data_IF_384709416826
#
_entry.id   IF_384709416826
#
_cell.length_a   1.000
_cell.length_b   1.000
_cell.length_c   1.000
_cell.angle_alpha   90.00
_cell.angle_beta   90.00
_cell.angle_gamma   90.00
#
_symmetry.space_group_name_H-M   'P 1'
#
loop_
_entity.id
_entity.type
_entity.pdbx_description
1 polymer ?
#
# COMPACT_ATOMS: atom_id res chain seq x y z
N UNK A 1 -5.66 -64.10 -15.89
CA UNK A 1 -6.94 -63.08 -15.51
C UNK A 1 -6.27 -62.06 -14.53
N UNK A 2 -5.43 -62.69 -13.31
CA UNK A 2 -5.82 -62.10 -12.05
C UNK A 2 -4.60 -61.11 -12.10
N UNK A 3 -3.23 -61.45 -12.53
CA UNK A 3 -2.48 -60.27 -12.92
C UNK A 3 -2.23 -59.35 -14.18
N UNK A 4 -3.16 -59.58 -14.68
CA UNK A 4 -3.77 -58.35 -15.94
C UNK A 4 -4.23 -57.53 -15.07
N UNK A 5 -5.35 -57.38 -14.33
CA UNK A 5 -6.29 -56.58 -13.45
C UNK A 5 -4.88 -55.78 -12.09
N UNK A 6 -3.75 -56.88 -11.89
CA UNK A 6 -2.77 -56.29 -10.68
C UNK A 6 -2.37 -54.91 -11.36
N UNK A 7 -1.71 -55.43 -12.42
CA UNK A 7 -1.01 -54.58 -13.76
C UNK A 7 -1.50 -53.42 -13.94
N UNK A 8 -2.99 -53.40 -14.32
CA UNK A 8 -3.65 -52.14 -14.66
C UNK A 8 -4.46 -51.27 -13.51
N UNK A 9 -4.42 -51.98 -11.88
CA UNK A 9 -4.65 -51.11 -10.73
C UNK A 9 -2.93 -50.65 -10.51
N UNK A 10 -2.60 -50.90 -10.75
CA UNK A 10 -0.87 -50.53 -10.49
C UNK A 10 -0.76 -49.19 -11.27
N UNK A 11 -0.88 -49.36 -12.66
CA UNK A 11 -0.55 -48.10 -13.08
C UNK A 11 -1.41 -47.16 -13.08
N UNK A 12 -3.17 -47.29 -12.51
CA UNK A 12 -3.91 -46.48 -12.32
C UNK A 12 -3.27 -45.64 -11.05
N UNK A 13 -2.60 -46.11 -10.09
CA UNK A 13 -2.14 -45.86 -9.13
C UNK A 13 -0.88 -44.86 -9.68
N UNK A 14 0.05 -45.07 -9.76
CA UNK A 14 1.25 -44.40 -10.59
C UNK A 14 0.81 -43.33 -11.41
N UNK A 15 -0.24 -43.29 -12.28
CA UNK A 15 -1.11 -42.09 -13.03
C UNK A 15 -2.06 -41.53 -12.14
N UNK A 16 -2.33 -41.85 -11.09
CA UNK A 16 -3.29 -41.28 -9.97
C UNK A 16 -2.02 -40.02 -8.94
N UNK A 17 -1.01 -40.91 -8.79
CA UNK A 17 0.13 -40.17 -8.31
C UNK A 17 0.67 -39.02 -8.91
N UNK A 18 0.71 -39.15 -10.33
CA UNK A 18 1.10 -38.05 -11.40
C UNK A 18 0.73 -36.61 -11.71
N UNK A 19 0.24 -35.96 -10.24
CA UNK A 19 -0.11 -34.30 -10.39
C UNK A 19 1.33 -34.10 -11.19
N UNK A 20 1.73 -34.34 -11.72
CA UNK A 20 2.64 -33.33 -12.59
C UNK A 20 2.55 -32.24 -13.05
N UNK A 21 2.36 -31.24 -12.61
CA UNK A 21 2.47 -29.64 -13.20
C UNK A 21 1.46 -28.62 -13.07
N UNK A 22 1.09 -28.45 -11.72
CA UNK A 22 0.79 -27.26 -11.76
C UNK A 22 2.20 -27.02 -10.33
N UNK A 23 2.88 -26.01 -11.17
CA UNK A 23 3.80 -25.47 -10.23
C UNK A 23 3.26 -24.83 -9.35
N UNK A 24 3.42 -24.90 -8.08
CA UNK A 24 3.32 -24.47 -6.79
C UNK A 24 3.86 -22.83 -6.85
N UNK A 25 3.15 -21.88 -6.86
CA UNK A 25 3.77 -20.63 -6.66
C UNK A 25 4.94 -20.47 -5.41
N UNK A 26 6.17 -20.05 -5.55
CA UNK A 26 6.91 -19.98 -4.80
C UNK A 26 6.77 -18.61 -3.64
N UNK A 27 7.08 -17.53 -4.97
CA UNK A 27 6.75 -16.32 -4.15
C UNK A 27 6.09 -15.05 -4.93
N UNK A 28 5.34 -14.04 -4.21
CA UNK A 28 4.61 -13.35 -4.50
C UNK A 28 5.38 -11.84 -4.44
N UNK A 29 6.02 -11.50 -5.24
CA UNK A 29 6.24 -10.16 -5.03
C UNK A 29 4.79 -8.87 -5.58
N UNK A 30 4.43 -8.01 -4.42
CA UNK A 30 3.12 -7.30 -4.98
C UNK A 30 3.87 -5.80 -4.98
N UNK A 31 3.99 -4.75 -5.86
CA UNK A 31 4.32 -3.21 -5.68
C UNK A 31 3.12 -2.83 -6.15
N UNK A 32 2.98 -1.81 -5.60
CA UNK A 32 2.21 -0.82 -4.99
C UNK A 32 3.04 0.87 -5.45
N UNK A 33 2.77 1.40 -6.57
CA UNK A 33 3.16 2.45 -7.32
C UNK A 33 2.28 3.97 -7.50
N UNK A 34 1.80 4.66 -6.72
CA UNK A 34 0.99 5.74 -7.03
C UNK A 34 1.88 7.04 -8.05
N UNK A 35 1.52 7.28 -8.82
CA UNK A 35 2.35 8.38 -9.74
C UNK A 35 2.98 9.96 -9.56
N UNK A 36 2.24 10.27 -7.99
CA UNK A 36 3.24 10.91 -7.19
C UNK A 36 3.48 11.21 -6.37
N UNK A 37 3.35 9.60 -5.51
CA UNK A 37 4.28 9.44 -4.29
C UNK A 37 4.94 8.31 -4.08
N UNK A 38 5.94 7.90 -2.72
CA UNK A 38 6.80 7.49 -2.61
C UNK A 38 5.69 5.72 -2.55
N UNK A 39 6.44 4.89 -3.53
CA UNK A 39 5.89 2.97 -3.78
C UNK A 39 6.29 2.27 -2.30
N UNK A 40 5.48 1.22 -2.22
CA UNK A 40 5.81 0.15 -1.18
C UNK A 40 5.99 -1.25 -2.43
N UNK A 41 6.96 -2.31 -1.83
CA UNK A 41 6.86 -3.60 -2.14
C UNK A 41 6.88 -4.60 -1.34
N UNK A 42 5.99 -5.60 -1.19
CA UNK A 42 5.65 -6.51 -0.83
C UNK A 42 6.31 -8.29 -0.54
N UNK A 43 7.05 -8.29 -0.17
CA UNK A 43 7.74 -10.04 -0.66
C UNK A 43 7.28 -11.35 0.03
N UNK A 44 6.36 -12.16 -0.47
CA UNK A 44 5.98 -13.16 0.35
C UNK A 44 6.96 -14.66 0.03
N UNK A 45 7.50 -15.41 0.60
CA UNK A 45 8.28 -16.13 0.81
C UNK A 45 7.39 -17.73 0.85
N UNK A 46 6.69 -18.64 0.29
CA UNK A 46 6.18 -19.88 0.53
C UNK A 46 7.02 -21.06 1.20
N UNK A 47 8.52 -20.77 1.50
CA UNK A 47 9.28 -21.70 1.87
C UNK A 47 10.31 -21.13 3.23
N UNK A 48 10.26 -20.04 3.40
CA UNK A 48 10.21 -19.34 4.94
C UNK A 48 9.28 -18.64 5.81
N UNK A 49 8.32 -18.61 4.97
CA UNK A 49 7.23 -17.99 5.35
C UNK A 49 7.51 -16.27 6.30
N UNK A 50 8.43 -15.87 5.35
CA UNK A 50 8.14 -14.42 5.36
C UNK A 50 7.65 -13.79 4.65
N UNK A 51 7.69 -12.56 5.92
CA UNK A 51 7.15 -11.16 4.66
C UNK A 51 7.88 -10.05 4.53
N UNK A 52 8.19 -9.87 4.11
CA UNK A 52 9.45 -8.51 3.58
C UNK A 52 8.11 -7.08 3.11
N UNK A 53 8.53 -6.21 3.95
CA UNK A 53 7.68 -5.22 3.32
C UNK A 53 9.00 -4.07 2.78
N UNK A 54 9.38 -3.64 1.96
CA UNK A 54 10.08 -2.11 1.46
C UNK A 54 9.77 -1.29 0.36
N UNK A 55 10.25 0.19 0.93
CA UNK A 55 10.07 1.40 0.86
C UNK A 55 11.18 2.11 0.05
N UNK A 56 11.07 2.86 -1.04
CA UNK A 56 12.06 3.48 -1.55
C UNK A 56 12.66 4.28 -0.68
N UNK A 57 14.08 4.47 -0.74
CA UNK A 57 14.61 5.97 -0.29
C UNK A 57 14.41 7.01 -0.88
N UNK A 58 13.86 7.91 -0.01
CA UNK A 58 13.76 9.31 -0.18
C UNK A 58 15.32 9.86 -0.23
N UNK A 59 15.57 10.97 -1.07
CA UNK A 59 16.92 11.39 -0.87
C UNK A 59 16.95 12.70 -1.11
N UNK A 60 17.36 13.87 -0.62
CA UNK A 60 17.57 15.29 -0.74
C UNK A 60 19.16 15.77 -0.33
N UNK A 61 19.61 16.23 -1.72
CA UNK A 61 20.58 16.92 -1.51
C UNK A 61 20.62 18.07 -0.93
N UNK A 62 22.07 18.43 -0.39
CA UNK A 62 21.56 20.46 0.31
C UNK A 62 22.87 20.22 0.54
N UNK A 63 22.88 21.56 -0.66
CA UNK A 63 24.48 22.46 -0.87
C UNK A 63 24.86 23.23 0.42
N UNK A 64 26.27 23.41 1.20
CA UNK A 64 26.31 24.46 1.84
C UNK A 64 26.70 25.76 1.61
N UNK A 65 25.86 26.70 1.30
CA UNK A 65 26.15 28.06 0.86
C UNK A 65 27.18 28.48 1.49
N UNK A 66 26.93 28.22 3.29
CA UNK A 66 27.90 29.20 4.10
C UNK A 66 28.24 28.28 5.53
N UNK A 67 29.09 28.56 6.01
CA UNK A 67 29.43 28.06 7.26
C UNK A 67 28.25 27.36 8.39
N UNK A 68 27.14 28.45 8.05
CA UNK A 68 26.34 28.41 8.75
C UNK A 68 24.68 28.55 7.69
N UNK A 69 25.01 27.79 6.50
CA UNK A 69 23.67 27.97 5.71
C UNK A 69 23.33 26.99 5.18
N UNK A 70 22.32 26.22 4.75
CA UNK A 70 21.79 24.81 3.88
C UNK A 70 20.86 25.21 3.32
N UNK A 71 21.31 25.48 1.72
CA UNK A 71 19.94 25.12 0.63
C UNK A 71 20.22 23.57 -0.03
N UNK A 72 18.75 23.13 -0.16
CA UNK A 72 18.59 22.21 -1.00
C UNK A 72 18.40 22.24 -2.44
N UNK A 73 19.44 22.02 -3.24
CA UNK A 73 19.77 22.58 -4.49
C UNK A 73 20.80 21.26 -5.28
N UNK A 74 20.07 21.26 -6.40
CA UNK A 74 19.89 20.24 -7.47
C UNK A 74 19.69 18.89 -7.73
N UNK A 75 18.51 18.53 -8.47
CA UNK A 75 18.91 16.64 -8.91
C UNK A 75 19.94 16.27 -9.48
N UNK A 76 21.04 17.37 -10.21
CA UNK A 76 21.72 16.87 -11.06
C UNK A 76 22.84 15.84 -10.26
N UNK A 77 23.27 16.48 -9.46
CA UNK A 77 24.40 15.76 -8.43
C UNK A 77 24.27 14.09 -8.13
N UNK A 78 22.46 14.15 -7.75
CA UNK A 78 22.34 13.13 -6.83
C UNK A 78 21.97 11.45 -7.65
N UNK A 79 21.75 12.15 -9.46
CA UNK A 79 22.27 11.14 -10.20
C UNK A 79 23.60 10.31 -10.24
N UNK A 80 24.63 11.39 -10.06
CA UNK A 80 25.85 11.03 -10.05
C UNK A 80 26.39 9.98 -8.69
N UNK A 81 25.63 10.31 -7.65
CA UNK A 81 26.08 9.88 -6.22
C UNK A 81 24.91 8.55 -5.89
N UNK A 82 23.74 8.59 -6.94
CA UNK A 82 22.70 7.41 -6.38
C UNK A 82 22.69 6.19 -6.37
N UNK A 83 24.33 5.59 -7.16
CA UNK A 83 24.25 3.82 -7.26
C UNK A 83 24.90 3.54 -6.22
N UNK A 84 25.64 4.39 -5.00
CA UNK A 84 26.33 4.30 -3.80
C UNK A 84 25.10 4.82 -2.42
N UNK A 85 23.87 5.16 -3.34
CA UNK A 85 22.71 5.48 -1.72
C UNK A 85 22.39 3.95 -1.64
N UNK A 86 21.92 4.00 -0.57
CA UNK A 86 20.55 2.64 -0.63
C UNK A 86 19.77 2.67 -1.40
N UNK A 87 19.28 1.52 -1.59
CA UNK A 87 17.66 1.62 -2.57
C UNK A 87 16.51 1.77 -1.68
N UNK A 88 16.19 0.80 -0.55
CA UNK A 88 15.16 0.32 0.38
C UNK A 88 15.46 0.54 1.07
N UNK A 89 14.88 0.75 2.20
CA UNK A 89 14.15 0.58 3.71
C UNK A 89 13.50 -0.81 3.37
N UNK A 90 14.19 -1.85 4.01
CA UNK A 90 13.66 -3.26 4.52
C UNK A 90 12.71 -3.21 6.02
N UNK A 91 11.65 -4.10 5.75
CA UNK A 91 11.07 -4.28 7.49
C UNK A 91 10.71 -6.21 7.34
N UNK A 92 11.10 -6.99 7.77
CA UNK A 92 11.35 -7.92 8.06
C UNK A 92 10.07 -8.61 9.14
N UNK A 93 9.23 -9.28 9.00
CA UNK A 93 7.66 -9.87 10.10
C UNK A 93 8.07 -11.59 9.90
N UNK A 94 8.42 -12.46 10.94
CA UNK A 94 8.05 -13.56 10.80
C UNK A 94 6.33 -14.05 11.53
N UNK A 95 5.58 -14.30 10.15
CA UNK A 95 4.11 -14.33 10.37
C UNK A 95 3.63 -14.92 10.87
N UNK A 96 2.73 -15.60 11.78
CA UNK A 96 1.60 -16.64 11.79
C UNK A 96 0.99 -17.29 10.90
N UNK A 97 1.47 -18.55 10.55
CA UNK A 97 0.38 -18.98 9.34
C UNK A 97 -0.72 -18.81 8.99
N UNK A 98 -1.78 -18.53 9.97
CA UNK A 98 -3.27 -18.35 10.17
C UNK A 98 -2.69 -16.90 8.70
N UNK A 99 -2.23 -15.67 9.32
CA UNK A 99 -2.21 -14.60 8.49
C UNK A 99 -1.22 -14.55 6.91
N UNK A 100 -0.46 -15.37 7.44
CA UNK A 100 0.68 -15.55 5.96
C UNK A 100 -0.13 -16.38 4.39
N UNK A 101 -1.23 -17.61 5.21
CA UNK A 101 -2.03 -18.36 4.25
C UNK A 101 -3.18 -17.21 3.98
N UNK A 102 -3.99 -16.49 4.56
CA UNK A 102 -4.76 -15.21 4.06
C UNK A 102 -4.03 -14.07 3.39
N UNK A 103 -3.15 -13.53 3.32
CA UNK A 103 -2.34 -13.36 2.28
C UNK A 103 -1.91 -13.21 0.68
N UNK A 104 -1.42 -14.82 0.93
CA UNK A 104 -1.25 -16.06 0.08
C UNK A 104 -2.72 -16.33 -0.68
N UNK A 105 -3.14 -16.17 0.09
CA UNK A 105 -4.68 -16.59 -1.12
C UNK A 105 -5.34 -15.67 -1.46
N UNK A 106 -4.98 -13.85 -1.23
CA UNK A 106 -5.59 -12.90 -1.68
C UNK A 106 -4.77 -12.76 -2.48
N UNK A 107 -3.27 -12.77 -2.94
CA UNK A 107 -2.30 -12.94 -4.01
C UNK A 107 -3.20 -13.86 -5.03
N UNK A 108 -3.02 -15.14 -4.62
CA UNK A 108 -3.33 -15.81 -5.66
C UNK A 108 -4.77 -15.58 -6.74
N UNK A 109 -5.38 -15.05 -5.57
CA UNK A 109 -6.97 -14.98 -6.12
C UNK A 109 -6.67 -13.92 -7.40
N UNK A 110 -5.37 -12.45 -7.05
CA UNK A 110 -5.62 -11.41 -7.79
C UNK A 110 -4.66 -11.91 -8.97
N UNK A 111 -3.78 -12.75 -8.32
CA UNK A 111 -2.88 -13.35 -10.25
C UNK A 111 -3.86 -13.78 -11.11
N UNK A 112 -5.15 -14.52 -11.39
CA UNK A 112 -5.75 -15.25 -11.65
C UNK A 112 -6.39 -14.14 -12.44
N UNK A 113 -6.34 -12.85 -12.80
CA UNK A 113 -7.25 -11.35 -13.08
C UNK A 113 -6.27 -11.79 -14.63
N UNK A 114 -6.90 -10.76 -15.64
CA UNK A 114 -6.53 -10.35 -16.89
C UNK A 114 -5.35 -8.87 -16.40
N UNK A 115 -4.15 -8.96 -16.93
CA UNK A 115 -3.29 -7.77 -17.27
C UNK A 115 -4.00 -6.92 -17.90
N UNK A 116 -4.17 -5.31 -17.22
CA UNK A 116 -4.64 -4.33 -18.03
C UNK A 116 -3.43 -3.92 -18.92
N UNK A 117 -3.63 -3.38 -20.31
CA UNK A 117 -2.45 -3.44 -21.24
C UNK A 117 -1.79 -1.83 -21.31
N UNK A 118 -2.72 -0.93 -21.16
CA UNK A 118 -2.45 0.75 -21.13
C UNK A 118 -2.16 1.44 -19.73
N UNK A 119 -1.65 1.88 -19.69
CA UNK A 119 -1.16 3.04 -18.23
C UNK A 119 -2.02 4.19 -18.80
N UNK A 120 -2.78 4.66 -17.34
CA UNK A 120 -3.14 6.00 -17.48
C UNK A 120 -2.42 7.11 -17.40
N UNK A 121 -2.70 8.15 -17.37
CA UNK A 121 -2.24 9.50 -17.59
C UNK A 121 -1.47 9.95 -15.95
N UNK A 122 -2.63 9.45 -15.19
CA UNK A 122 -2.90 9.75 -13.58
C UNK A 122 -2.95 8.84 -12.79
N UNK A 123 -2.66 8.06 -11.79
CA UNK A 123 -3.09 7.03 -11.10
C UNK A 123 -2.34 5.84 -10.17
N UNK A 124 -2.66 4.93 -9.76
CA UNK A 124 -1.97 3.87 -9.33
C UNK A 124 -1.69 2.68 -10.29
N UNK A 125 0.12 2.35 -10.15
CA UNK A 125 0.23 0.91 -10.71
C UNK A 125 0.35 0.15 -9.77
N UNK A 126 -0.58 -1.04 -9.84
CA UNK A 126 -0.28 -2.41 -9.20
C UNK A 126 0.44 -3.67 -9.90
N UNK A 127 1.60 -4.10 -9.50
CA UNK A 127 1.96 -5.05 -10.20
C UNK A 127 2.29 -6.20 -9.29
N UNK A 128 1.92 -7.49 -10.13
CA UNK A 128 1.99 -8.75 -9.15
C UNK A 128 2.99 -9.16 -9.97
N UNK A 129 4.54 -9.27 -9.61
CA UNK A 129 5.39 -10.49 -10.23
C UNK A 129 4.88 -12.04 -9.49
N UNK A 130 5.06 -13.17 -9.85
CA UNK A 130 4.79 -13.85 -9.17
C UNK A 130 5.85 -15.14 -9.64
N UNK A 131 6.43 -15.91 -8.93
CA UNK A 131 7.56 -16.51 -9.70
C UNK A 131 7.51 -18.11 -9.22
N UNK A 132 7.22 -18.97 -9.53
CA UNK A 132 6.77 -20.99 -9.01
C UNK A 132 8.71 -21.44 -8.98
N UNK A 133 8.09 -22.05 -8.52
CA UNK A 133 9.64 -23.49 -7.75
C UNK A 133 10.75 -23.42 -8.73
N UNK A 134 10.19 -23.14 -10.54
CA UNK A 134 11.15 -23.30 -11.51
C UNK A 134 11.69 -21.82 -12.15
N UNK A 135 11.57 -20.71 -11.26
CA UNK A 135 12.03 -19.18 -11.55
C UNK A 135 11.65 -18.86 -12.84
N UNK A 136 10.10 -19.27 -13.03
CA UNK A 136 9.65 -18.92 -13.87
C UNK A 136 8.99 -17.55 -13.44
N UNK A 137 8.96 -16.54 -13.83
CA UNK A 137 7.98 -15.15 -13.74
C UNK A 137 7.17 -15.02 -14.62
N UNK A 138 6.24 -14.76 -14.00
CA UNK A 138 4.86 -13.72 -14.11
C UNK A 138 4.69 -12.65 -14.18
N UNK A 139 3.98 -11.70 -14.60
CA UNK A 139 3.48 -10.19 -13.93
C UNK A 139 1.97 -9.96 -14.31
N UNK A 140 1.28 -9.23 -13.23
CA UNK A 140 0.00 -8.96 -13.42
C UNK A 140 0.12 -7.49 -13.49
N UNK A 141 -0.21 -6.85 -14.39
CA UNK A 141 -0.16 -4.94 -14.29
C UNK A 141 -1.50 -4.41 -14.00
N UNK A 142 -2.50 -3.73 -12.66
CA UNK A 142 -3.38 -3.23 -12.81
C UNK A 142 -2.99 -1.61 -12.78
N UNK A 143 -3.85 -0.98 -13.42
CA UNK A 143 -3.61 0.42 -13.30
C UNK A 143 -5.19 1.11 -13.13
N UNK A 144 -5.09 1.61 -11.93
CA UNK A 144 -6.08 2.29 -11.63
C UNK A 144 -7.33 1.69 -10.98
N UNK A 145 -7.16 0.68 -10.11
CA UNK A 145 -8.07 -0.19 -10.17
C UNK A 145 -9.75 0.15 -9.17
N UNK A 146 -10.89 0.42 -9.89
CA UNK A 146 -11.56 0.79 -8.79
C UNK A 146 -12.00 -0.29 -7.76
N UNK A 147 -11.98 0.82 -6.52
CA UNK A 147 -12.29 0.13 -5.20
C UNK A 147 -13.70 -1.05 -5.27
N UNK A 148 -14.36 -0.79 -6.01
CA UNK A 148 -15.42 -1.30 -5.98
C UNK A 148 -15.44 -2.83 -7.14
N UNK A 149 -14.62 -2.63 -7.68
CA UNK A 149 -13.93 -4.03 -8.61
C UNK A 149 -13.48 -5.15 -7.93
N UNK A 150 -13.45 -5.89 -8.30
CA UNK A 150 -12.79 -7.57 -7.64
C UNK A 150 -11.50 -7.38 -7.61
N UNK A 151 -11.09 -7.01 -8.19
CA UNK A 151 -9.52 -6.90 -8.36
C UNK A 151 -9.20 -5.52 -7.11
N UNK A 152 -9.76 -4.40 -7.11
CA UNK A 152 -9.56 -3.10 -6.05
C UNK A 152 -9.70 -3.94 -4.86
N UNK A 153 -11.23 -4.95 -4.70
CA UNK A 153 -11.66 -5.03 -3.37
C UNK A 153 -10.27 -6.13 -2.97
N UNK A 154 -9.45 -7.44 -3.41
CA UNK A 154 -8.75 -7.84 -2.90
C UNK A 154 -7.33 -7.37 -2.97
N UNK A 155 -6.96 -6.04 -3.83
CA UNK A 155 -6.01 -5.06 -3.38
C UNK A 155 -5.92 -4.24 -2.31
N UNK A 156 -7.01 -3.65 -1.86
CA UNK A 156 -7.70 -3.16 -0.55
C UNK A 156 -7.22 -4.03 0.67
N UNK A 157 -7.67 -5.59 0.28
CA UNK A 157 -7.49 -6.40 1.26
C UNK A 157 -6.16 -6.72 1.49
N UNK A 158 -5.55 -6.57 0.59
CA UNK A 158 -3.90 -6.53 0.80
C UNK A 158 -3.39 -5.52 1.52
N UNK A 159 -3.90 -4.53 0.80
CA UNK A 159 -2.97 -3.33 1.81
C UNK A 159 -3.24 -3.55 3.38
N UNK A 160 -4.95 -3.79 3.59
CA UNK A 160 -5.40 -4.02 5.75
C UNK A 160 -4.39 -5.09 6.27
N UNK A 161 -4.30 -6.61 5.33
CA UNK A 161 -3.72 -7.33 6.04
C UNK A 161 -2.11 -6.88 6.19
N UNK A 162 -1.36 -6.27 5.33
CA UNK A 162 -0.31 -5.47 5.05
C UNK A 162 -0.64 -4.62 6.37
N UNK A 163 -0.70 -3.51 6.47
CA UNK A 163 -1.04 -2.92 7.94
C UNK A 163 -1.07 -3.10 8.57
N UNK A 164 -1.60 -4.15 9.02
CA UNK A 164 -1.75 -5.45 10.43
C UNK A 164 -0.24 -5.89 10.75
N UNK A 165 0.30 -6.51 9.84
CA UNK A 165 1.31 -7.64 10.18
C UNK A 165 2.54 -6.19 10.00
N UNK A 166 2.71 -5.22 9.75
CA UNK A 166 3.51 -4.10 10.38
C UNK A 166 2.75 -2.73 10.97
N UNK A 167 2.06 -3.00 11.58
CA UNK A 167 1.11 -1.66 12.78
C UNK A 167 2.20 -0.86 13.14
N UNK A 168 3.51 -1.42 13.74
CA UNK A 168 4.89 -0.01 14.27
C UNK A 168 5.61 0.21 13.01
N UNK A 169 5.25 0.19 12.04
CA UNK A 169 6.08 0.78 10.59
C UNK A 169 5.75 1.90 10.29
N UNK A 170 5.18 2.82 10.64
CA UNK A 170 4.78 4.37 10.55
C UNK A 170 4.57 4.29 8.75
N UNK A 171 5.88 4.47 8.60
CA UNK A 171 6.23 4.74 6.80
C UNK A 171 5.81 3.40 5.65
N UNK A 172 5.49 2.64 6.56
CA UNK A 172 4.77 1.34 5.33
C UNK A 172 2.80 1.89 5.74
N UNK A 173 3.10 2.77 6.61
CA UNK A 173 1.47 2.69 7.09
C UNK A 173 1.20 3.85 6.09
N UNK A 174 1.87 4.80 5.78
CA UNK A 174 2.10 6.33 5.45
C UNK A 174 1.99 5.82 3.46
N UNK A 175 3.12 4.85 3.32
CA UNK A 175 2.73 4.15 2.15
C UNK A 175 1.42 3.86 1.59
N UNK A 176 0.96 2.91 1.99
CA UNK A 176 -0.35 2.07 2.04
C UNK A 176 -1.66 3.06 2.10
N UNK A 177 -1.75 4.07 2.91
CA UNK A 177 -2.64 5.26 2.85
C UNK A 177 -2.85 5.98 1.69
N UNK A 178 -1.39 6.45 1.01
CA UNK A 178 -1.16 7.44 0.09
C UNK A 178 -1.58 6.47 -1.31
N UNK A 179 -1.34 5.33 -1.53
CA UNK A 179 -1.54 4.28 -2.25
C UNK A 179 -3.40 4.38 -2.60
N UNK A 180 -4.14 3.91 -1.17
CA UNK A 180 -5.44 3.67 -1.19
C UNK A 180 -5.97 4.76 -2.04
N UNK A 181 -5.33 6.45 -1.53
CA UNK A 181 -6.20 7.52 -2.20
C UNK A 181 -6.51 7.13 -3.24
N UNK A 182 -6.04 6.27 -4.39
CA UNK A 182 -6.13 6.22 -6.06
C UNK A 182 -7.06 5.53 -6.40
N UNK A 183 -7.53 4.55 -4.73
CA UNK A 183 -8.65 3.36 -5.35
C UNK A 183 -10.10 4.37 -5.39
N UNK A 184 -10.35 5.34 -4.52
CA UNK A 184 -11.60 6.38 -4.38
C UNK A 184 -11.32 7.45 -4.19
N UNK A 185 -12.24 8.08 -5.23
CA UNK A 185 -12.55 9.82 -4.59
C UNK A 185 -12.74 9.90 -3.14
N UNK A 186 -12.14 9.12 -2.43
CA UNK A 186 -13.14 9.21 -0.78
C UNK A 186 -12.23 10.41 -0.41
N UNK A 187 -12.71 11.46 -0.20
CA UNK A 187 -12.67 12.74 0.58
C UNK A 187 -11.51 12.40 2.16
N UNK A 188 -12.01 11.49 2.49
CA UNK A 188 -11.40 11.78 3.74
C UNK A 188 -11.34 9.74 4.76
N UNK A 189 -10.81 9.46 5.22
CA UNK A 189 -10.70 7.92 6.25
C UNK A 189 -11.03 7.89 7.32
N UNK A 190 -11.61 7.42 8.17
CA UNK A 190 -11.80 7.18 9.83
C UNK A 190 -11.30 6.24 10.35
N UNK A 191 -9.62 7.01 11.17
CA UNK A 191 -8.73 5.82 11.47
C UNK A 191 -9.38 5.99 13.16
N UNK A 192 -9.91 6.48 14.02
CA UNK A 192 -10.83 5.87 14.87
C UNK A 192 -11.97 6.61 14.98
N UNK A 193 -13.27 6.28 15.88
CA UNK A 193 -14.30 6.56 15.82
C UNK A 193 -14.34 7.49 17.95
N UNK A 194 -13.54 6.71 18.34
CA UNK A 194 -13.17 7.05 19.41
C UNK A 194 -11.68 7.54 19.88
N UNK A 195 -10.95 8.29 20.30
CA UNK A 195 -11.24 10.08 20.41
C UNK A 195 -11.58 9.85 18.40
N UNK A 196 -12.62 10.36 17.87
CA UNK A 196 -12.44 10.48 16.67
C UNK A 196 -11.96 11.03 15.94
N UNK A 197 -10.61 10.91 15.01
CA UNK A 197 -9.60 10.76 14.15
C UNK A 197 -10.11 10.34 12.84
N UNK A 198 -9.70 11.78 12.04
CA UNK A 198 -10.03 11.61 10.35
C UNK A 198 -9.33 11.89 9.41
N UNK A 199 -8.42 10.98 9.01
CA UNK A 199 -7.43 11.15 7.33
C UNK A 199 -8.18 12.00 6.22
N UNK A 200 -7.82 13.06 6.02
CA UNK A 200 -8.28 13.85 4.75
C UNK A 200 -7.30 13.44 3.74
N UNK A 201 -8.01 13.15 2.90
CA UNK A 201 -6.90 12.81 1.42
C UNK A 201 -7.17 13.45 0.54
N UNK A 202 -8.16 14.13 0.16
CA UNK A 202 -8.18 15.20 -1.17
C UNK A 202 -9.09 16.63 -0.40
N UNK A 203 -8.57 17.75 -0.88
CA UNK A 203 -9.38 18.95 -0.33
C UNK A 203 -10.31 19.30 -1.00
N UNK A 204 -11.29 18.09 -2.05
CA UNK A 204 -12.47 18.56 -2.68
C UNK A 204 -13.57 19.33 -1.66
N UNK A 205 -14.21 20.27 -1.94
CA UNK A 205 -15.57 20.80 -1.45
C UNK A 205 -16.38 20.42 -2.05
N UNK A 206 -16.79 19.98 -3.04
CA UNK A 206 -17.69 19.37 -3.37
C UNK A 206 -18.48 18.16 -2.87
N UNK A 207 -19.60 17.95 -2.23
CA UNK A 207 -19.63 17.12 -1.13
C UNK A 207 -19.42 16.70 0.21
N UNK A 208 -18.49 17.37 0.62
CA UNK A 208 -17.93 17.49 1.70
C UNK A 208 -18.81 17.69 2.50
N UNK A 209 -19.38 18.22 2.81
CA UNK A 209 -20.61 18.76 3.92
C UNK A 209 -21.35 17.54 4.18
N UNK A 210 -21.93 16.75 3.01
CA UNK A 210 -22.77 15.48 2.90
C UNK A 210 -21.77 14.43 3.61
N UNK A 211 -20.86 13.94 3.33
CA UNK A 211 -19.24 13.04 3.41
C UNK A 211 -19.37 13.02 5.52
N UNK A 212 -19.19 14.96 5.82
CA UNK A 212 -18.68 15.21 7.23
C UNK A 212 -20.33 14.75 7.52
N UNK A 213 -21.65 15.30 7.48
CA UNK A 213 -22.68 14.76 8.04
C UNK A 213 -23.01 12.88 8.51
N UNK A 214 -22.00 12.08 7.66
CA UNK A 214 -22.04 10.73 7.87
C UNK A 214 -21.59 10.56 8.76
N UNK A 215 -20.58 11.09 9.10
CA UNK A 215 -19.87 10.97 10.44
C UNK A 215 -20.03 10.79 11.89
N UNK A 216 -19.65 10.00 12.88
CA UNK A 216 -19.85 9.73 14.21
C UNK A 216 -20.44 11.17 14.91
N UNK A 217 -20.99 11.17 15.95
CA UNK A 217 -21.27 12.59 16.62
C UNK A 217 -20.35 12.54 17.64
N UNK A 218 -19.44 13.50 17.58
CA UNK A 218 -18.60 13.96 18.96
C UNK A 218 -18.18 15.45 18.81
N UNK A 219 -18.03 15.57 20.26
CA UNK A 219 -17.68 17.01 20.61
C UNK A 219 -16.32 17.58 19.93
N UNK A 220 -15.73 16.60 19.77
CA UNK A 220 -13.99 16.96 19.43
C UNK A 220 -13.98 16.34 18.47
N UNK A 221 -13.35 16.85 17.03
CA UNK A 221 -12.57 15.81 16.34
C UNK A 221 -10.94 16.09 16.20
N UNK A 222 -10.24 15.06 15.86
CA UNK A 222 -8.56 15.66 15.00
C UNK A 222 -8.70 14.92 13.93
N UNK A 223 -7.91 15.87 12.96
CA UNK A 223 -8.46 16.04 11.76
C UNK A 223 -7.02 16.38 10.74
N UNK A 224 -6.21 15.19 10.45
CA UNK A 224 -5.08 14.80 9.61
C UNK A 224 -5.21 15.40 8.08
N UNK A 225 -4.72 16.45 8.02
CA UNK A 225 -3.80 17.01 6.31
C UNK A 225 -2.60 17.45 6.45
N UNK A 226 -2.08 15.90 7.36
CA UNK A 226 -0.36 15.96 6.83
C UNK A 226 -0.11 15.18 5.44
N UNK A 227 -0.98 14.92 4.75
CA UNK A 227 -1.40 14.64 3.71
C UNK A 227 -1.52 15.82 2.58
N UNK A 228 -1.40 17.07 2.93
CA UNK A 228 -1.26 18.85 2.03
C UNK A 228 -0.31 19.36 2.50
N UNK A 229 0.11 20.09 1.85
CA UNK A 229 1.09 21.72 1.86
C UNK A 229 0.84 22.76 2.30
N UNK A 230 -0.55 22.98 2.48
CA UNK A 230 -1.23 24.07 2.63
C UNK A 230 -2.06 24.02 3.96
N UNK A 231 -1.64 24.76 5.01
CA UNK A 231 -1.75 25.15 6.51
C UNK A 231 -3.30 25.05 6.61
N UNK A 232 -4.23 25.81 5.52
CA UNK A 232 -5.65 25.23 6.28
C UNK A 232 -5.96 25.00 4.95
N UNK A 233 -7.51 24.22 4.67
CA UNK A 233 -8.65 24.58 3.59
C UNK A 233 -9.74 25.09 4.37
N UNK A 234 -10.16 26.39 3.91
CA UNK A 234 -11.16 27.55 4.75
C UNK A 234 -12.59 26.78 4.23
N UNK A 235 -12.90 25.88 3.17
CA UNK A 235 -13.80 25.20 3.24
C UNK A 235 -14.38 24.12 3.91
N UNK A 236 -13.07 23.32 4.61
CA UNK A 236 -13.45 22.26 5.24
C UNK A 236 -13.27 22.30 6.58
N UNK A 237 -12.53 23.66 6.87
CA UNK A 237 -12.92 24.13 8.39
C UNK A 237 -14.17 24.66 8.97
N UNK A 238 -14.53 25.34 7.81
CA UNK A 238 -15.89 25.94 7.99
C UNK A 238 -17.65 24.64 7.92
N UNK A 239 -17.17 23.64 7.10
CA UNK A 239 -17.93 22.63 7.60
C UNK A 239 -17.95 21.80 8.49
N UNK A 240 -16.64 21.50 9.05
CA UNK A 240 -16.49 20.95 10.38
C UNK A 240 -17.18 21.85 11.19
N UNK A 241 -17.20 23.09 11.61
CA UNK A 241 -17.38 23.95 13.05
C UNK A 241 -19.05 23.87 13.04
N UNK A 242 -19.45 23.92 11.36
CA UNK A 242 -20.96 23.46 11.75
C UNK A 242 -21.24 22.28 12.59
N UNK A 243 -20.40 21.41 12.86
CA UNK A 243 -20.91 20.30 13.29
C UNK A 243 -20.10 19.57 14.91
N UNK A 244 -19.15 20.04 14.93
CA UNK A 244 -17.68 20.04 15.79
C UNK A 244 -17.44 20.91 16.29
N UNK A 245 -17.79 21.03 17.71
CA UNK A 245 -17.35 22.21 18.40
C UNK A 245 -15.43 22.90 18.77
N UNK A 246 -15.48 21.29 18.82
CA UNK A 246 -13.57 21.32 19.15
C UNK A 246 -13.26 20.44 18.18
N UNK A 247 -12.09 21.30 17.00
CA UNK A 247 -11.41 20.66 15.93
C UNK A 247 -9.85 20.32 16.38
N UNK A 248 -9.59 19.71 16.35
CA UNK A 248 -7.73 19.53 16.61
C UNK A 248 -7.27 19.21 15.07
N UNK A 249 -6.22 20.07 14.86
CA UNK A 249 -5.52 20.11 13.48
C UNK A 249 -4.28 19.26 13.26
N UNK A 250 -4.21 18.37 12.49
CA UNK A 250 -2.85 17.37 12.61
C UNK A 250 -2.06 17.97 11.15
N UNK A 251 -1.36 18.88 11.44
CA UNK A 251 -0.88 19.29 10.21
C UNK A 251 0.41 18.63 9.87
N UNK A 252 0.48 18.90 8.28
CA UNK A 252 2.57 18.58 7.89
C UNK A 252 3.46 19.42 8.33
N UNK A 253 4.11 19.43 9.64
CA UNK A 253 5.08 20.51 9.84
C UNK A 253 5.92 20.19 8.52
N UNK A 254 6.19 21.17 7.61
CA UNK A 254 7.40 21.05 6.87
C UNK A 254 8.42 21.42 8.31
N UNK A 255 9.31 20.12 7.70
CA UNK A 255 10.74 19.98 8.63
C UNK A 255 11.17 21.10 9.64
N UNK A 256 10.66 20.91 11.01
CA UNK A 256 11.26 21.60 11.70
C UNK A 256 10.46 21.46 13.05
N UNK A 257 10.36 20.55 13.86
CA UNK A 257 10.21 20.53 15.48
C UNK A 257 8.93 21.89 15.55
N UNK A 258 7.92 21.28 15.89
CA UNK A 258 7.16 22.05 16.89
C UNK A 258 5.79 21.77 16.62
N UNK A 259 5.17 21.13 17.89
CA UNK A 259 3.51 21.66 17.53
C UNK A 259 2.90 23.03 17.22
N UNK A 260 2.33 23.31 16.45
CA UNK A 260 1.47 24.30 16.49
C UNK A 260 0.25 24.61 17.26
N UNK A 261 0.60 24.78 18.51
CA UNK A 261 -0.43 25.30 19.27
C UNK A 261 -1.19 26.35 19.08
N UNK A 262 -2.47 26.40 18.54
CA UNK A 262 -3.41 27.78 18.93
C UNK A 262 -4.50 27.04 19.70
#
# INVERSE_FOLDING_TARGET
>A
MKNLTFIILLLFTILGCSEKGKSEIEKFTFFSSPSFYGSFKIETDNNSKKVIASIPYEYSLADSISKNTWRFIDSTDLVSVRKFLPKEIKFEVQVENSKFNELKSVLEKLSKFKSDKFPPNDGITINLEIENEQKVKSNKTFFSPNRNSEEGKLIIKTYEIVAELFKDETKLEDAIENSQRYFSDEIFIVKSTNPLYVKFLNDNCDELEYKINALPKAEKIFVDLTNFSKDKNDCLEKTLRKRYSKIKWILKINENYGFAEE
#
